data_IF_894119218970
#
_entry.id   IF_894119218970
#
_cell.length_a   1.000
_cell.length_b   1.000
_cell.length_c   1.000
_cell.angle_alpha   90.00
_cell.angle_beta   90.00
_cell.angle_gamma   90.00
#
_symmetry.space_group_name_H-M   'P 1'
#
loop_
_entity.id
_entity.type
_entity.pdbx_description
1 polymer ?
#
# COMPACT_ATOMS: atom_id res chain seq x y z
N UNK A 1 19.70 37.73 -1.48
CA UNK A 1 19.88 36.97 -0.50
C UNK A 1 19.34 35.65 -1.22
N UNK A 2 18.35 36.15 -1.50
CA UNK A 2 17.34 34.91 -2.30
C UNK A 2 18.12 33.75 -3.31
N UNK A 3 19.32 34.22 -4.25
CA UNK A 3 20.15 33.34 -4.99
C UNK A 3 21.65 32.83 -4.25
N UNK A 4 21.50 32.65 -2.74
CA UNK A 4 22.31 31.86 -1.85
C UNK A 4 21.79 30.65 -1.42
N UNK A 5 20.30 30.92 -0.81
CA UNK A 5 19.38 30.05 -0.57
C UNK A 5 18.78 28.68 -1.56
N UNK A 6 18.91 29.65 -2.74
CA UNK A 6 18.90 28.33 -3.97
C UNK A 6 20.21 27.90 -4.35
N UNK A 7 21.13 28.27 -4.13
CA UNK A 7 22.04 27.09 -4.34
C UNK A 7 22.24 25.99 -3.10
N UNK A 8 21.87 26.38 -1.89
CA UNK A 8 22.15 25.75 -0.94
C UNK A 8 20.80 24.61 -0.87
N UNK A 9 19.95 24.79 -1.14
CA UNK A 9 18.82 23.87 -1.75
C UNK A 9 19.33 22.76 -2.43
N UNK A 10 19.91 23.42 -4.00
CA UNK A 10 19.90 22.28 -4.76
C UNK A 10 21.22 21.51 -4.47
N UNK A 11 22.23 22.05 -3.53
CA UNK A 11 23.33 20.94 -3.31
C UNK A 11 22.58 19.98 -2.08
N UNK A 12 21.80 20.70 -0.86
CA UNK A 12 21.19 19.56 -0.69
C UNK A 12 20.33 18.52 -1.24
N UNK A 13 19.45 18.64 -2.36
CA UNK A 13 18.79 17.44 -3.04
C UNK A 13 20.16 16.86 -3.81
N UNK A 14 21.14 17.11 -4.51
CA UNK A 14 21.98 16.22 -4.79
C UNK A 14 22.53 15.30 -3.77
N UNK A 15 22.85 16.04 -2.70
CA UNK A 15 23.68 15.34 -1.55
C UNK A 15 22.45 14.00 -1.75
N UNK A 16 20.71 14.75 -1.35
CA UNK A 16 20.05 13.53 -1.15
C UNK A 16 20.03 12.30 -2.12
N UNK A 17 20.10 12.74 -3.69
CA UNK A 17 19.93 11.83 -4.71
C UNK A 17 21.22 11.30 -4.80
N UNK A 18 22.48 11.26 -4.74
CA UNK A 18 23.53 10.67 -3.98
C UNK A 18 23.73 9.46 -3.26
N UNK A 19 22.93 9.97 -2.18
CA UNK A 19 22.37 8.90 -0.54
C UNK A 19 21.99 7.85 -1.06
N UNK A 20 20.43 8.44 -1.88
CA UNK A 20 19.57 7.51 -2.48
C UNK A 20 20.32 6.70 -2.99
N UNK A 21 21.01 6.86 -4.05
CA UNK A 21 21.70 6.31 -5.10
C UNK A 21 22.69 4.81 -4.40
N UNK A 22 23.15 5.32 -3.45
CA UNK A 22 24.26 4.66 -2.75
C UNK A 22 23.50 3.53 -1.84
N UNK A 23 22.52 4.24 -1.26
CA UNK A 23 21.31 3.41 -0.61
C UNK A 23 20.85 1.84 -1.44
N UNK A 24 20.38 2.17 -2.41
CA UNK A 24 20.33 1.05 -3.99
C UNK A 24 21.14 0.36 -4.43
N UNK A 25 22.38 1.10 -4.31
CA UNK A 25 23.62 0.57 -4.71
C UNK A 25 23.59 -0.71 -3.26
N UNK A 26 23.97 -0.36 -2.04
CA UNK A 26 23.91 -1.02 -0.76
C UNK A 26 22.89 -2.44 -0.75
N UNK A 27 21.95 -1.95 -1.50
CA UNK A 27 20.80 -2.85 -1.52
C UNK A 27 20.92 -3.87 -2.13
N UNK A 28 21.15 -3.74 -3.62
CA UNK A 28 21.26 -4.50 -4.37
C UNK A 28 22.62 -5.70 -4.33
N UNK A 29 23.70 -4.86 -3.53
CA UNK A 29 25.10 -5.77 -3.57
C UNK A 29 24.83 -6.70 -2.35
N UNK A 30 23.79 -6.26 -1.19
CA UNK A 30 23.72 -7.29 -0.13
C UNK A 30 22.35 -8.27 -1.01
N UNK A 31 21.53 -8.53 -1.96
CA UNK A 31 20.94 -8.74 -2.23
C UNK A 31 21.57 -10.16 -3.32
N UNK A 32 22.55 -9.89 -4.13
CA UNK A 32 23.40 -10.92 -4.86
C UNK A 32 24.54 -11.10 -4.08
N UNK A 33 25.09 -10.80 -2.49
CA UNK A 33 26.23 -11.55 -1.87
C UNK A 33 25.58 -11.41 -0.13
N UNK A 34 25.13 -12.36 0.51
CA UNK A 34 24.78 -12.01 1.60
C UNK A 34 25.87 -11.49 2.70
N UNK A 35 27.02 -11.82 2.19
CA UNK A 35 28.33 -11.42 3.08
C UNK A 35 28.74 -10.01 2.70
N UNK A 36 27.92 -9.44 2.13
CA UNK A 36 28.66 -8.54 1.95
C UNK A 36 28.46 -6.98 2.94
N UNK A 37 29.60 -6.01 3.45
CA UNK A 37 29.29 -5.12 4.11
C UNK A 37 29.71 -4.14 3.32
N UNK A 38 28.59 -2.95 3.71
CA UNK A 38 28.19 -1.40 3.06
C UNK A 38 29.58 -0.65 3.92
N UNK A 39 30.40 0.42 3.24
CA UNK A 39 30.96 1.17 4.07
C UNK A 39 30.65 2.21 4.78
N UNK A 40 29.31 2.00 4.82
CA UNK A 40 28.18 2.83 5.93
C UNK A 40 28.11 1.81 7.44
N UNK A 41 28.59 0.74 7.11
CA UNK A 41 28.55 0.37 8.31
C UNK A 41 29.83 0.52 9.16
N UNK A 42 29.56 1.26 9.83
CA UNK A 42 30.73 2.21 11.12
C UNK A 42 30.78 1.20 12.50
N UNK A 43 29.96 0.75 13.08
CA UNK A 43 29.39 -0.21 13.95
C UNK A 43 28.51 -1.12 14.22
N UNK A 44 28.76 -2.29 15.11
CA UNK A 44 27.37 -3.88 14.75
C UNK A 44 26.13 -2.70 15.08
N UNK A 45 26.30 -1.77 15.78
CA UNK A 45 25.33 -1.11 16.35
C UNK A 45 24.64 0.16 15.40
N UNK A 46 25.28 0.66 14.43
CA UNK A 46 25.43 1.50 13.29
C UNK A 46 25.66 0.87 12.19
N UNK A 47 24.74 -0.03 11.82
CA UNK A 47 24.80 -0.67 10.49
C UNK A 47 23.96 -0.11 9.11
N UNK A 48 24.52 0.27 8.20
CA UNK A 48 23.43 0.59 7.48
C UNK A 48 23.25 -0.60 6.44
N UNK A 49 24.20 -1.45 6.73
CA UNK A 49 23.49 -2.85 5.31
C UNK A 49 22.26 -3.86 6.21
N UNK A 50 22.39 -3.56 7.41
CA UNK A 50 21.70 -4.39 8.20
C UNK A 50 19.78 -3.63 8.65
N UNK A 51 20.37 -2.06 8.38
CA UNK A 51 18.81 -1.54 8.50
C UNK A 51 18.26 -1.39 6.89
N UNK A 52 19.09 -1.16 6.18
CA UNK A 52 18.14 -1.34 4.64
C UNK A 52 18.05 -2.67 4.39
N UNK A 53 17.94 -3.88 4.86
CA UNK A 53 18.30 -5.10 4.31
C UNK A 53 16.93 -5.74 5.52
N UNK A 54 17.07 -5.06 6.43
CA UNK A 54 16.04 -5.96 7.75
C UNK A 54 14.74 -5.41 7.01
N UNK A 55 13.93 -6.14 7.24
CA UNK A 55 12.37 -5.91 7.33
C UNK A 55 11.91 -5.40 8.65
N UNK A 56 12.39 -4.20 8.70
CA UNK A 56 12.12 -3.80 9.38
C UNK A 56 10.41 -3.23 9.45
N UNK A 57 9.32 -4.20 10.02
CA UNK A 57 8.06 -4.17 10.08
C UNK A 57 7.22 -3.28 10.23
N UNK A 58 6.60 -2.43 9.28
CA UNK A 58 6.12 -1.39 9.28
C UNK A 58 5.45 -0.76 10.11
N UNK A 59 5.08 -1.92 11.25
CA UNK A 59 4.54 -1.42 12.94
C UNK A 59 5.58 -0.66 13.53
N UNK A 60 6.87 -0.78 13.28
CA UNK A 60 7.59 -0.14 14.11
C UNK A 60 7.98 1.16 13.72
N UNK A 61 8.24 1.35 12.46
CA UNK A 61 8.51 2.73 11.95
C UNK A 61 7.49 3.54 12.10
N UNK A 62 5.83 3.16 12.35
CA UNK A 62 4.85 3.67 12.26
C UNK A 62 4.66 4.07 13.80
N UNK A 63 5.16 2.96 14.75
CA UNK A 63 5.27 3.68 16.50
C UNK A 63 6.14 4.56 16.61
N UNK A 64 7.13 4.55 15.84
CA UNK A 64 8.13 5.76 16.07
C UNK A 64 7.72 7.23 15.39
N UNK A 65 6.88 6.98 14.33
CA UNK A 65 6.24 8.45 13.50
C UNK A 65 4.74 8.77 14.60
N UNK A 66 4.15 7.75 14.94
CA UNK A 66 3.35 8.03 16.14
C UNK A 66 4.02 8.57 17.24
N UNK A 67 4.81 8.00 18.12
CA UNK A 67 5.63 8.97 19.26
C UNK A 67 6.01 10.48 19.09
N UNK A 68 6.54 10.80 17.82
CA UNK A 68 6.93 12.00 17.33
C UNK A 68 5.63 12.98 17.64
N UNK A 69 4.87 11.79 16.80
CA UNK A 69 3.20 13.09 16.67
C UNK A 69 2.49 13.28 17.67
N UNK A 70 2.65 12.65 18.84
CA UNK A 70 2.24 12.52 20.66
C UNK A 70 3.57 13.96 21.40
N UNK A 71 4.51 13.67 20.51
CA UNK A 71 5.59 14.81 21.61
C UNK A 71 5.34 15.84 20.91
N UNK A 72 4.42 16.03 19.31
CA UNK A 72 4.49 17.54 19.04
C UNK A 72 3.16 17.99 19.44
N UNK A 73 2.37 17.12 19.71
CA UNK A 73 0.44 17.37 20.30
C UNK A 73 1.18 17.71 22.03
N UNK A 74 1.74 17.10 22.35
CA UNK A 74 1.86 17.72 24.10
C UNK A 74 2.70 18.97 23.93
N UNK A 75 3.48 19.07 23.36
CA UNK A 75 4.46 20.55 23.04
C UNK A 75 3.36 21.39 22.63
N UNK A 76 2.20 21.66 21.84
CA UNK A 76 1.62 22.91 21.52
C UNK A 76 0.60 22.50 22.98
N UNK A 77 0.07 21.72 23.48
CA UNK A 77 -0.72 21.67 24.52
C UNK A 77 -0.34 22.30 25.55
N UNK A 78 1.04 22.00 26.22
CA UNK A 78 2.02 22.91 27.58
C UNK A 78 2.14 23.98 26.92
N UNK A 79 2.32 24.72 25.42
CA UNK A 79 2.85 25.70 25.58
C UNK A 79 1.18 26.81 25.21
N UNK A 80 0.13 25.79 24.68
CA UNK A 80 -0.99 26.63 24.54
C UNK A 80 -1.66 27.04 26.53
N UNK A 81 -1.40 25.71 26.96
CA UNK A 81 -1.90 25.79 28.80
C UNK A 81 -1.15 27.13 29.29
N UNK A 82 0.24 26.85 29.37
CA UNK A 82 1.01 27.98 29.81
C UNK A 82 0.53 29.87 29.42
N UNK A 83 0.29 29.57 28.09
CA UNK A 83 0.13 30.76 27.18
C UNK A 83 -1.80 31.21 28.14
N UNK A 84 -2.74 30.16 28.31
CA UNK A 84 -3.79 30.48 29.08
C UNK A 84 -3.49 30.94 30.69
N UNK A 85 -3.17 29.79 31.40
CA UNK A 85 -2.37 30.36 32.57
C UNK A 85 -1.77 32.08 32.85
N UNK A 86 -1.30 32.66 32.13
CA UNK A 86 -0.79 33.75 31.81
C UNK A 86 -1.72 35.46 31.40
N UNK A 87 -2.34 34.81 30.50
CA UNK A 87 -4.09 35.31 29.67
C UNK A 87 -4.65 35.75 30.57
N UNK A 88 -4.91 34.83 31.55
CA UNK A 88 -6.08 34.83 33.12
C UNK A 88 -4.94 35.58 33.47
N UNK A 89 -4.07 36.34 34.23
CA UNK A 89 -3.64 37.62 35.03
C UNK A 89 -3.02 38.77 34.11
N UNK A 90 -4.08 39.59 33.76
CA UNK A 90 -3.47 40.56 32.81
C UNK A 90 -2.77 41.73 33.56
N UNK A 91 -2.53 41.67 34.52
CA UNK A 91 -1.79 42.83 35.49
C UNK A 91 -0.38 42.27 35.38
N UNK A 92 0.32 40.97 35.31
CA UNK A 92 1.53 40.30 35.17
C UNK A 92 2.21 40.23 34.17
N UNK A 93 1.26 40.77 32.87
CA UNK A 93 1.59 40.73 31.51
C UNK A 93 2.54 41.83 30.77
N UNK A 94 3.76 41.58 30.51
CA UNK A 94 4.55 42.03 29.75
C UNK A 94 4.44 42.20 28.79
N UNK A 95 3.90 43.08 28.44
CA UNK A 95 4.32 42.79 26.28
C UNK A 95 4.87 41.65 25.55
N UNK A 96 6.25 42.35 26.23
CA UNK A 96 7.99 41.45 26.08
C UNK A 96 7.56 40.19 25.96
N UNK A 97 6.62 39.33 26.99
CA UNK A 97 6.37 38.17 27.48
C UNK A 97 5.43 37.74 26.54
N UNK A 98 4.12 38.14 26.20
CA UNK A 98 3.40 37.64 25.22
C UNK A 98 3.78 37.90 23.71
N UNK A 99 5.02 38.25 23.02
CA UNK A 99 5.63 38.25 22.35
C UNK A 99 6.00 36.68 21.96
N UNK A 100 6.90 36.78 23.06
CA UNK A 100 7.92 35.62 22.82
C UNK A 100 6.91 34.65 22.73
N UNK A 101 5.62 34.22 23.39
CA UNK A 101 5.16 32.60 23.52
C UNK A 101 4.16 32.94 22.45
N UNK A 102 3.74 34.16 21.94
CA UNK A 102 3.07 33.99 20.38
C UNK A 102 4.31 33.55 19.24
N UNK A 103 5.67 33.98 19.29
CA UNK A 103 6.61 33.37 18.54
C UNK A 103 6.38 31.84 18.66
N UNK A 104 6.81 31.11 20.27
CA UNK A 104 7.04 29.47 19.99
C UNK A 104 5.25 28.98 19.73
N UNK A 105 4.50 29.23 20.12
CA UNK A 105 3.50 28.77 19.66
C UNK A 105 3.40 28.56 17.98
N UNK A 106 3.60 29.79 17.06
CA UNK A 106 3.68 29.65 15.67
C UNK A 106 4.64 28.79 15.12
N UNK A 107 6.34 28.61 16.10
CA UNK A 107 6.96 27.52 15.83
C UNK A 107 6.38 25.97 16.19
N UNK A 108 5.87 25.35 17.35
CA UNK A 108 5.31 24.46 17.52
C UNK A 108 4.02 24.11 16.74
N UNK A 109 2.89 24.81 15.83
CA UNK A 109 2.53 24.91 15.33
C UNK A 109 2.78 24.14 13.58
N UNK A 110 4.03 24.90 13.46
CA UNK A 110 4.57 24.38 12.05
C UNK A 110 5.01 23.20 12.06
N UNK A 111 5.71 22.88 14.02
CA UNK A 111 6.35 21.65 13.69
C UNK A 111 5.58 20.31 13.70
N UNK A 112 4.23 20.78 14.31
CA UNK A 112 3.21 19.99 14.60
C UNK A 112 2.90 19.69 12.83
N UNK A 113 2.47 20.68 12.00
CA UNK A 113 1.93 19.91 10.79
C UNK A 113 2.86 19.52 9.90
N UNK A 114 3.90 19.39 10.14
CA UNK A 114 5.44 19.06 9.37
C UNK A 114 5.15 17.52 9.81
N UNK A 115 4.76 17.10 11.29
CA UNK A 115 5.27 15.84 11.61
C UNK A 115 4.41 15.30 11.26
N UNK A 116 2.81 15.93 10.78
CA UNK A 116 1.28 15.19 10.81
C UNK A 116 1.39 15.04 9.03
N UNK A 117 2.09 15.65 8.52
CA UNK A 117 2.13 15.92 6.96
C UNK A 117 3.18 14.52 6.88
N UNK A 118 4.40 14.94 7.54
CA UNK A 118 5.26 12.97 6.99
C UNK A 118 4.37 11.90 7.53
N UNK A 119 3.85 11.96 8.46
CA UNK A 119 3.10 10.80 9.06
C UNK A 119 1.87 9.94 8.06
N UNK A 120 1.30 11.37 7.09
CA UNK A 120 0.52 11.29 6.25
C UNK A 120 0.83 10.84 4.96
N UNK A 121 1.88 10.70 4.86
CA UNK A 121 3.00 10.75 3.33
C UNK A 121 3.70 9.10 3.62
N UNK A 122 3.94 9.30 4.64
CA UNK A 122 4.92 7.77 5.33
C UNK A 122 3.57 6.48 5.03
N UNK A 123 2.52 7.01 5.49
CA UNK A 123 1.29 5.63 5.34
C UNK A 123 0.82 5.76 3.82
N UNK A 124 1.10 6.97 3.16
CA UNK A 124 0.55 6.65 1.79
C UNK A 124 1.44 6.17 1.08
N UNK A 125 2.73 6.08 1.01
CA UNK A 125 3.78 5.96 0.66
C UNK A 125 3.72 3.90 0.94
N UNK A 126 4.02 3.82 2.30
CA UNK A 126 3.63 2.89 3.02
C UNK A 126 2.79 1.38 2.00
N UNK A 127 1.44 2.19 2.16
CA UNK A 127 0.76 1.22 1.45
C UNK A 127 0.91 1.02 0.04
N UNK A 128 0.84 2.32 -1.27
CA UNK A 128 1.37 2.12 -2.37
C UNK A 128 2.53 0.92 -2.59
N UNK A 129 3.66 0.79 -2.23
CA UNK A 129 4.94 0.14 -2.09
C UNK A 129 4.57 -0.60 -1.37
N UNK A 130 3.63 -1.50 -0.24
CA UNK A 130 3.33 -3.00 0.09
C UNK A 130 2.01 -3.51 -1.18
N UNK A 131 1.56 -2.76 -1.87
CA UNK A 131 0.44 -3.07 -2.95
C UNK A 131 1.40 -3.06 -4.30
N UNK A 132 2.26 -2.33 -4.75
CA UNK A 132 2.86 -2.32 -5.73
C UNK A 132 4.22 -3.71 -5.85
N UNK A 133 4.41 -4.21 -4.21
CA UNK A 133 5.31 -5.03 -4.04
C UNK A 133 4.12 -6.67 -4.48
N UNK A 134 2.45 -6.48 -3.70
CA UNK A 134 2.00 -7.70 -3.73
C UNK A 134 1.86 -8.07 -5.14
N UNK A 135 1.48 -6.58 -6.40
CA UNK A 135 1.50 -6.60 -7.64
C UNK A 135 2.19 -7.33 -8.44
N UNK A 136 3.93 -6.88 -8.42
CA UNK A 136 4.96 -7.37 -8.79
C UNK A 136 4.95 -8.81 -8.00
N UNK A 137 4.74 -8.98 -7.22
CA UNK A 137 4.64 -10.80 -7.27
C UNK A 137 3.78 -11.66 -7.65
N UNK A 138 2.60 -10.82 -7.75
CA UNK A 138 1.35 -11.67 -8.44
C UNK A 138 1.66 -11.79 -10.11
N UNK A 139 2.33 -10.71 -10.51
CA UNK A 139 2.54 -10.84 -12.23
C UNK A 139 3.89 -11.63 -12.51
N UNK A 140 4.78 -11.99 -11.31
CA UNK A 140 6.01 -12.94 -11.44
C UNK A 140 5.83 -14.46 -11.43
N UNK A 141 4.28 -14.67 -10.87
CA UNK A 141 3.78 -15.82 -10.29
C UNK A 141 2.86 -16.38 -11.34
N UNK A 142 2.19 -15.34 -12.11
CA UNK A 142 1.59 -15.64 -13.04
C UNK A 142 2.09 -16.03 -14.29
N UNK A 143 3.71 -14.90 -14.72
CA UNK A 143 4.62 -15.69 -15.73
C UNK A 143 5.02 -16.87 -15.36
N UNK A 144 5.14 -17.34 -14.19
CA UNK A 144 5.96 -18.82 -13.50
C UNK A 144 4.72 -19.57 -14.17
N UNK A 145 4.02 -19.09 -13.76
CA UNK A 145 2.58 -20.42 -13.95
C UNK A 145 2.29 -20.67 -15.47
N UNK A 146 2.12 -19.85 -16.19
CA UNK A 146 2.04 -19.86 -17.50
C UNK A 146 3.44 -20.72 -18.03
N UNK A 147 4.83 -20.53 -17.69
CA UNK A 147 5.21 -21.13 -18.03
C UNK A 147 6.14 -23.02 -17.58
N UNK A 148 5.28 -22.61 -16.66
CA UNK A 148 4.73 -24.11 -15.69
C UNK A 148 4.36 -25.04 -16.54
N UNK A 149 2.85 -24.28 -16.75
CA UNK A 149 2.09 -24.84 -18.09
C UNK A 149 2.48 -25.27 -19.05
N UNK A 150 3.16 -24.30 -19.68
CA UNK A 150 3.61 -24.45 -21.11
C UNK A 150 4.36 -25.98 -21.11
N UNK A 151 5.47 -26.06 -20.13
CA UNK A 151 6.54 -27.38 -19.97
C UNK A 151 5.92 -28.33 -19.73
N UNK A 152 4.60 -28.51 -19.43
CA UNK A 152 3.92 -30.02 -18.80
C UNK A 152 2.99 -29.71 -19.81
N UNK A 153 2.11 -28.88 -20.77
CA UNK A 153 1.74 -29.37 -21.90
C UNK A 153 3.20 -29.91 -23.18
N UNK A 154 4.25 -29.11 -23.37
CA UNK A 154 5.22 -29.82 -24.45
C UNK A 154 5.51 -31.11 -23.95
N UNK A 155 5.71 -31.35 -22.00
CA UNK A 155 6.54 -32.68 -21.87
C UNK A 155 5.21 -33.92 -22.20
N UNK A 156 3.97 -33.43 -22.39
CA UNK A 156 2.80 -34.15 -22.34
C UNK A 156 2.71 -34.30 -24.08
N UNK A 157 2.77 -34.17 -25.03
CA UNK A 157 2.81 -33.38 -26.10
C UNK A 157 4.15 -34.49 -26.63
N UNK A 158 5.42 -34.46 -26.36
CA UNK A 158 6.55 -35.25 -26.36
C UNK A 158 6.05 -36.53 -25.94
N UNK A 159 5.40 -37.20 -25.00
CA UNK A 159 4.65 -38.25 -24.69
C UNK A 159 3.91 -38.94 -25.46
N UNK A 160 2.91 -37.81 -26.05
CA UNK A 160 1.87 -38.12 -27.22
C UNK A 160 2.62 -38.74 -28.58
N UNK A 161 3.43 -37.79 -28.81
CA UNK A 161 4.49 -38.51 -30.32
C UNK A 161 5.22 -39.22 -30.33
N UNK A 162 5.92 -39.73 -29.22
CA UNK A 162 6.54 -41.00 -28.69
C UNK A 162 5.69 -41.88 -28.90
N UNK A 163 4.52 -41.96 -28.58
CA UNK A 163 3.30 -43.12 -28.74
C UNK A 163 3.06 -43.12 -30.01
N UNK A 164 2.85 -42.20 -30.72
CA UNK A 164 2.50 -41.88 -32.47
C UNK A 164 3.67 -42.77 -33.00
N UNK A 165 4.62 -42.34 -32.58
CA UNK A 165 5.73 -43.27 -33.66
C UNK A 165 6.22 -44.77 -32.82
N UNK A 166 5.90 -45.53 -31.99
CA UNK A 166 5.69 -46.61 -31.52
C UNK A 166 4.68 -47.27 -31.92
N UNK A 167 3.48 -46.93 -32.55
CA UNK A 167 2.81 -47.42 -33.08
C UNK A 167 2.80 -48.72 -34.77
N UNK A 168 4.04 -48.94 -34.88
CA UNK A 168 4.18 -49.25 -36.60
C UNK A 168 5.10 -50.52 -36.29
N UNK A 169 5.84 -51.27 -34.93
CA UNK A 169 6.38 -52.29 -34.81
C UNK A 169 6.25 -52.83 -33.36
N UNK A 170 5.56 -54.14 -33.17
CA UNK A 170 5.48 -55.36 -31.91
C UNK A 170 4.63 -55.14 -30.68
N UNK A 171 3.20 -55.96 -31.45
CA UNK A 171 2.94 -56.99 -30.74
C UNK A 171 3.34 -57.71 -29.71
N UNK A 172 2.32 -57.14 -28.41
CA UNK A 172 2.37 -57.91 -27.07
C UNK A 172 3.93 -58.08 -25.95
N UNK A 173 3.76 -57.25 -24.79
CA UNK A 173 3.37 -58.07 -23.55
C UNK A 173 3.78 -56.89 -22.08
N UNK A 174 2.67 -56.30 -21.83
CA UNK A 174 2.58 -56.65 -20.14
C UNK A 174 1.07 -56.08 -20.40
N UNK A 175 0.08 -56.83 -19.35
CA UNK A 175 -1.10 -56.50 -19.29
C UNK A 175 -1.11 -55.70 -17.96
N UNK A 176 -0.40 -55.84 -17.08
CA UNK A 176 -0.83 -54.95 -15.80
C UNK A 176 -0.63 -53.73 -15.31
N UNK A 177 0.26 -53.04 -16.52
CA UNK A 177 0.58 -51.65 -16.79
C UNK A 177 -0.63 -51.21 -17.60
N UNK A 178 -1.13 -51.53 -18.85
CA UNK A 178 -1.75 -51.17 -19.67
C UNK A 178 -2.94 -50.82 -18.83
N UNK A 179 -3.78 -51.48 -18.27
CA UNK A 179 -4.80 -51.66 -17.43
C UNK A 179 -5.07 -50.33 -16.42
N UNK A 180 -3.29 -50.29 -15.37
CA UNK A 180 -3.63 -49.40 -14.27
C UNK A 180 -3.11 -47.69 -15.34
N UNK A 181 -2.72 -47.93 -16.59
CA UNK A 181 -2.45 -46.61 -17.01
C UNK A 181 -3.82 -46.08 -17.60
N UNK A 182 -4.55 -46.72 -18.11
CA UNK A 182 -6.21 -46.86 -18.62
C UNK A 182 -6.83 -46.28 -17.84
N UNK A 183 -6.87 -46.81 -16.12
CA UNK A 183 -7.39 -46.26 -15.12
C UNK A 183 -6.81 -44.97 -14.52
N UNK A 184 -5.73 -44.73 -14.52
CA UNK A 184 -5.06 -43.25 -14.24
C UNK A 184 -5.43 -42.32 -15.31
N UNK A 185 -5.77 -42.96 -16.49
CA UNK A 185 -5.88 -41.41 -17.45
C UNK A 185 -7.50 -41.33 -17.34
N UNK A 186 -8.07 -42.54 -16.84
CA UNK A 186 -9.75 -42.56 -16.30
C UNK A 186 -9.70 -41.52 -15.33
N UNK A 187 -9.09 -41.62 -14.18
CA UNK A 187 -9.03 -41.30 -13.12
C UNK A 187 -8.26 -39.34 -13.63
N UNK A 188 -7.78 -39.49 -14.03
CA UNK A 188 -7.13 -37.82 -14.77
C UNK A 188 -8.44 -37.26 -15.65
N UNK A 189 -8.96 -37.91 -16.38
CA UNK A 189 -10.01 -37.23 -17.24
C UNK A 189 -11.27 -37.20 -16.32
N UNK A 190 -11.51 -37.73 -15.64
CA UNK A 190 -12.79 -37.94 -14.37
C UNK A 190 -12.18 -36.20 -13.40
N UNK A 191 -11.01 -36.34 -12.49
CA UNK A 191 -10.22 -34.96 -12.34
C UNK A 191 -10.84 -33.26 -13.28
N UNK A 192 -10.16 -33.56 -14.50
CA UNK A 192 -10.34 -32.48 -15.18
C UNK A 192 -12.07 -32.23 -15.50
N UNK A 193 -12.43 -33.02 -15.56
CA UNK A 193 -14.02 -32.47 -16.20
C UNK A 193 -14.54 -32.09 -14.51
N UNK A 194 -14.10 -32.39 -13.04
CA UNK A 194 -14.62 -32.16 -12.11
C UNK A 194 -13.64 -30.42 -12.20
N UNK A 195 -12.75 -30.46 -12.40
CA UNK A 195 -12.05 -29.15 -12.24
C UNK A 195 -13.08 -28.07 -13.44
N UNK A 196 -13.09 -28.37 -14.48
CA UNK A 196 -13.71 -27.64 -15.71
C UNK A 196 -15.03 -27.57 -15.06
N UNK A 197 -15.81 -28.35 -14.82
CA UNK A 197 -16.93 -27.76 -13.72
C UNK A 197 -17.05 -27.00 -12.40
N UNK A 198 -16.09 -27.25 -11.90
CA UNK A 198 -15.89 -26.26 -10.61
C UNK A 198 -15.07 -24.73 -11.17
N UNK A 199 -14.23 -24.33 -12.60
CA UNK A 199 -14.62 -23.14 -12.96
C UNK A 199 -15.23 -22.54 -13.71
N UNK A 200 -16.33 -23.20 -14.51
CA UNK A 200 -17.39 -23.07 -15.02
C UNK A 200 -18.13 -22.43 -13.89
N UNK A 201 -18.21 -23.45 -12.50
CA UNK A 201 -19.09 -22.89 -11.49
C UNK A 201 -18.67 -21.33 -11.49
N UNK A 202 -17.37 -20.93 -10.87
CA UNK A 202 -16.40 -19.72 -10.56
C UNK A 202 -17.20 -18.52 -11.75
N UNK A 203 -16.70 -18.92 -12.88
CA UNK A 203 -17.43 -17.95 -13.86
C UNK A 203 -18.47 -17.37 -13.79
N UNK A 204 -19.62 -18.02 -13.70
CA UNK A 204 -20.96 -18.28 -13.52
C UNK A 204 -20.90 -17.53 -12.04
N UNK A 205 -20.50 -18.03 -10.99
CA UNK A 205 -20.63 -16.94 -9.75
C UNK A 205 -20.13 -15.76 -9.99
N UNK A 206 -18.81 -15.38 -10.53
CA UNK A 206 -18.19 -14.01 -10.74
C UNK A 206 -19.25 -13.40 -11.59
N UNK A 207 -19.88 -13.36 -12.60
CA UNK A 207 -21.15 -13.10 -13.36
C UNK A 207 -22.39 -12.57 -12.71
N UNK A 208 -22.24 -13.04 -11.81
CA UNK A 208 -23.59 -13.09 -10.66
C UNK A 208 -23.29 -12.17 -9.82
N UNK A 209 -21.95 -12.42 -8.91
CA UNK A 209 -21.54 -10.87 -8.21
C UNK A 209 -21.32 -9.70 -9.06
N UNK A 210 -20.98 -9.93 -10.51
CA UNK A 210 -20.85 -8.56 -10.92
C UNK A 210 -22.26 -8.07 -11.43
N UNK A 211 -23.41 -8.76 -11.56
CA UNK A 211 -24.85 -8.11 -11.57
C UNK A 211 -25.55 -7.63 -10.56
N UNK A 212 -24.83 -8.49 -9.32
CA UNK A 212 -25.35 -7.80 -7.93
C UNK A 212 -24.77 -6.44 -7.82
N UNK A 213 -23.45 -6.48 -8.06
CA UNK A 213 -22.19 -5.18 -7.57
C UNK A 213 -22.94 -4.08 -8.51
N UNK A 214 -23.32 -4.24 -9.83
CA UNK A 214 -24.07 -3.12 -10.50
C UNK A 214 -24.97 -2.76 -9.92
N UNK A 215 -26.28 -3.77 -9.74
CA UNK A 215 -27.56 -3.38 -8.74
C UNK A 215 -27.45 -2.91 -7.44
N UNK A 216 -26.34 -3.05 -6.93
CA UNK A 216 -25.79 -1.94 -5.98
C UNK A 216 -25.81 -0.65 -5.70
N UNK A 217 -24.24 -0.38 -7.02
CA UNK A 217 -23.56 1.06 -7.58
C UNK A 217 -25.30 1.78 -7.86
N UNK A 218 -25.91 1.33 -8.85
CA UNK A 218 -27.32 2.06 -8.79
C UNK A 218 -27.75 2.31 -7.66
N UNK A 219 -28.50 1.45 -7.08
CA UNK A 219 -29.15 1.94 -5.42
C UNK A 219 -28.17 2.86 -4.72
N UNK A 220 -27.18 2.53 -4.82
CA UNK A 220 -26.27 4.15 -3.86
C UNK A 220 -26.29 5.36 -4.64
N UNK A 221 -26.42 5.19 -6.02
CA UNK A 221 -26.84 6.75 -7.05
C UNK A 221 -28.13 6.67 -6.49
N UNK A 222 -28.78 5.94 -6.68
CA UNK A 222 -30.38 6.85 -6.39
C UNK A 222 -30.31 7.48 -5.16
N UNK A 223 -30.29 6.79 -4.07
CA UNK A 223 -29.92 6.82 -2.82
C UNK A 223 -29.13 8.23 -2.95
N UNK A 224 -28.14 8.51 -3.22
CA UNK A 224 -27.21 9.80 -2.99
C UNK A 224 -28.00 10.94 -3.53
N UNK A 225 -28.68 10.80 -4.94
CA UNK A 225 -29.29 11.68 -5.51
C UNK A 225 -31.13 11.85 -4.50
N UNK A 226 -31.16 11.29 -3.87
CA UNK A 226 -32.15 11.15 -2.58
C UNK A 226 -32.11 12.04 -1.63
N UNK A 227 -30.83 11.72 -1.06
CA UNK A 227 -30.20 12.53 -0.09
C UNK A 227 -29.99 14.25 -0.68
N UNK A 228 -29.47 14.29 -1.65
CA UNK A 228 -28.98 15.62 -2.41
C UNK A 228 -30.37 16.06 -2.71
N UNK A 229 -31.34 16.08 -2.77
CA UNK A 229 -32.41 16.60 -3.12
C UNK A 229 -33.31 16.77 -1.28
N UNK A 230 -33.20 16.09 -0.49
CA UNK A 230 -33.54 16.21 0.71
C UNK A 230 -33.13 17.45 1.34
N UNK A 231 -31.39 17.26 1.09
CA UNK A 231 -30.18 18.52 1.74
C UNK A 231 -30.80 19.85 1.48
N UNK A 232 -30.90 19.90 -0.89
CA UNK A 232 -31.79 21.08 -0.94
C UNK A 232 -33.08 21.90 -0.58
N UNK A 233 -34.00 20.46 -0.60
CA UNK A 233 -35.14 21.22 0.28
C UNK A 233 -35.16 21.45 1.73
N UNK A 234 -34.34 21.21 2.64
CA UNK A 234 -33.84 21.60 4.00
C UNK A 234 -33.38 23.22 4.19
N UNK A 235 -32.81 23.54 2.96
CA UNK A 235 -31.52 24.53 2.49
C UNK A 235 -32.95 25.61 2.40
N UNK A 236 -33.79 24.75 1.65
CA UNK A 236 -34.85 26.09 1.38
C UNK A 236 -36.05 26.31 2.39
N UNK A 237 -36.20 24.90 3.58
CA UNK A 237 -37.28 25.70 4.68
C UNK A 237 -36.34 26.68 5.13
N UNK A 238 -34.78 26.11 5.64
CA UNK A 238 -34.04 26.83 6.55
C UNK A 238 -34.20 28.60 5.82
N UNK A 239 -33.85 28.74 4.67
CA UNK A 239 -33.96 29.93 4.14
C UNK A 239 -35.13 30.97 4.01
N UNK A 240 -36.45 30.14 4.60
CA UNK A 240 -37.47 30.67 4.62
C UNK A 240 -38.38 31.16 5.32
N UNK A 241 -37.19 30.18 6.49
CA UNK A 241 -37.68 31.26 7.99
C UNK A 241 -37.71 32.83 8.42
N UNK A 242 -37.29 33.70 7.61
CA UNK A 242 -36.62 34.78 7.74
C UNK A 242 -37.71 36.09 6.95
N UNK A 243 -39.35 35.29 6.81
CA UNK A 243 -39.76 36.69 5.85
C UNK A 243 -41.36 36.47 6.64
N UNK A 244 -41.37 36.15 7.76
CA UNK A 244 -42.52 36.39 8.56
C UNK A 244 -42.84 37.08 9.72
N UNK A 245 -41.77 38.05 9.85
CA UNK A 245 -42.32 38.54 11.66
C UNK A 245 -42.11 40.34 11.21
N UNK A 246 -42.77 41.25 10.18
CA UNK A 246 -42.78 42.44 10.19
C UNK A 246 -43.97 42.97 9.46
N UNK A 247 -44.78 43.50 10.04
CA UNK A 247 -46.39 43.97 9.38
C UNK A 247 -47.41 42.98 9.57
N UNK A 248 -48.48 43.66 10.31
CA UNK A 248 -48.48 44.36 10.76
C UNK A 248 -48.94 44.82 12.32
#
# INVERSE_FOLDING_TARGET
MFAKTSKMMSFSCIVGILICIYALHVEHSKESNKEYRAFCDISEYMSCSNVLTSKIPSYKCYRFFEILFIEALRNIWVLRQAYNSIKDHPHEMRPETESLYLMRMFRAQRNFYITGFSLFVWFVLHRLVSLLSEHAKMQASEEASIKQAQSATAAAQRLLDQSKVTDSDTEDIYPDTMEALKDELAKLTKKFESEEKAHQKTKQDLETLKKQTLQTNTEYDRVTQECQKLQYRLQMLEGGGSTNKKAD
#
